data_IF_681125091071
#
_entry.id   IF_681125091071
#
_cell.length_a   1.000
_cell.length_b   1.000
_cell.length_c   1.000
_cell.angle_alpha   90.00
_cell.angle_beta   90.00
_cell.angle_gamma   90.00
#
_symmetry.space_group_name_H-M   'P 1'
#
loop_
_entity.id
_entity.type
_entity.pdbx_description
1 polymer ?
#
# COMPACT_ATOMS: atom_id res chain seq x y z
N UNK A 1 25.84 28.39 -14.75
CA UNK A 1 25.02 27.74 -13.66
C UNK A 1 23.33 27.08 -13.59
N UNK A 2 23.26 26.59 -14.61
CA UNK A 2 22.14 25.77 -15.13
C UNK A 2 21.54 24.10 -15.31
N UNK A 3 22.57 23.86 -15.09
CA UNK A 3 22.72 22.26 -15.38
C UNK A 3 22.02 20.89 -14.31
N UNK A 4 21.98 21.77 -12.93
CA UNK A 4 21.44 20.41 -12.08
C UNK A 4 19.62 20.56 -12.12
N UNK A 5 18.94 21.60 -13.13
CA UNK A 5 17.36 21.67 -12.70
C UNK A 5 16.59 20.36 -14.32
N UNK A 6 17.44 20.28 -15.02
CA UNK A 6 17.33 19.24 -16.03
C UNK A 6 16.89 17.81 -15.65
N UNK A 7 18.65 17.23 -15.47
CA UNK A 7 18.60 16.18 -14.81
C UNK A 7 17.81 16.03 -13.54
N UNK A 8 16.81 16.63 -12.59
CA UNK A 8 16.10 15.99 -11.83
C UNK A 8 14.81 15.87 -12.56
N UNK A 9 14.36 17.10 -13.23
CA UNK A 9 13.03 16.64 -14.22
C UNK A 9 12.82 15.59 -14.88
N UNK A 10 13.73 15.31 -15.56
CA UNK A 10 13.96 13.77 -15.77
C UNK A 10 13.70 12.15 -15.74
N UNK A 11 13.84 12.60 -13.97
CA UNK A 11 14.25 11.71 -12.62
C UNK A 11 12.71 11.82 -12.37
N UNK A 12 12.12 12.62 -12.19
CA UNK A 12 10.85 12.85 -11.51
C UNK A 12 9.83 12.81 -12.30
N UNK A 13 9.68 12.93 -13.49
CA UNK A 13 8.74 12.83 -14.81
C UNK A 13 8.26 10.72 -14.84
N UNK A 14 10.16 10.32 -14.82
CA UNK A 14 10.45 8.59 -14.68
C UNK A 14 9.31 8.26 -13.10
N UNK A 15 9.43 8.64 -11.97
CA UNK A 15 9.05 8.69 -10.28
C UNK A 15 7.78 8.88 -10.55
N UNK A 16 6.79 9.88 -11.39
CA UNK A 16 5.44 9.93 -11.40
C UNK A 16 4.99 8.92 -12.71
N UNK A 17 5.39 8.45 -13.97
CA UNK A 17 4.69 7.45 -13.97
C UNK A 17 4.86 6.39 -13.86
N UNK A 18 6.23 5.27 -13.62
CA UNK A 18 6.34 4.93 -12.67
C UNK A 18 5.16 4.41 -11.22
N UNK A 19 4.87 5.67 -10.64
CA UNK A 19 3.90 5.76 -9.17
C UNK A 19 2.57 5.54 -10.05
N UNK A 20 2.08 6.20 -11.03
CA UNK A 20 0.95 6.22 -11.65
C UNK A 20 0.52 4.71 -12.43
N UNK A 21 1.54 3.66 -12.63
CA UNK A 21 0.99 2.73 -13.56
C UNK A 21 1.16 1.52 -11.91
N UNK A 22 2.10 1.80 -10.62
CA UNK A 22 1.76 0.85 -9.71
C UNK A 22 0.44 0.98 -8.72
N UNK A 23 0.23 2.04 -9.09
CA UNK A 23 -1.37 2.58 -8.95
C UNK A 23 -2.75 1.92 -9.88
N UNK A 24 -2.25 1.76 -10.55
CA UNK A 24 -2.97 1.58 -11.63
C UNK A 24 -3.14 0.18 -11.41
N UNK A 25 -2.21 -0.91 -11.56
CA UNK A 25 -1.78 -1.35 -11.05
C UNK A 25 -2.73 -2.34 -9.88
N UNK A 26 -2.56 -1.63 -8.79
CA UNK A 26 -3.22 -1.87 -7.23
C UNK A 26 -4.51 -1.88 -7.28
N UNK A 27 -5.06 -0.71 -8.16
CA UNK A 27 -6.73 -0.78 -8.57
C UNK A 27 -7.66 -1.73 -9.21
N UNK A 28 -6.61 -2.19 -10.53
CA UNK A 28 -6.96 -3.06 -11.34
C UNK A 28 -6.72 -4.44 -10.12
N UNK A 29 -6.73 -4.93 -9.31
CA UNK A 29 -6.08 -5.96 -8.59
C UNK A 29 -7.13 -5.46 -7.56
N UNK A 30 -7.25 -4.42 -6.88
CA UNK A 30 -8.67 -4.29 -5.92
C UNK A 30 -10.02 -4.75 -7.00
N UNK A 31 -10.15 -4.39 -8.19
CA UNK A 31 -11.36 -4.53 -8.69
C UNK A 31 -11.14 -6.10 -9.17
N UNK A 32 -10.16 -6.88 -9.38
CA UNK A 32 -10.03 -7.95 -9.71
C UNK A 32 -10.54 -9.14 -7.90
N UNK A 33 -10.55 -8.23 -7.19
CA UNK A 33 -10.62 -9.35 -5.61
C UNK A 33 -12.13 -8.93 -5.22
N UNK A 34 -12.52 -7.57 -5.02
CA UNK A 34 -14.02 -7.07 -5.05
C UNK A 34 -14.79 -8.25 -5.97
N UNK A 35 -14.36 -8.57 -7.37
CA UNK A 35 -15.31 -9.16 -8.23
C UNK A 35 -15.32 -10.51 -7.79
N UNK A 36 -14.02 -10.81 -7.20
CA UNK A 36 -14.04 -12.23 -6.59
C UNK A 36 -14.24 -12.69 -5.57
N UNK A 37 -15.22 -11.17 -4.63
CA UNK A 37 -15.33 -11.44 -3.15
C UNK A 37 -13.95 -11.95 -2.10
N UNK A 38 -13.18 -12.08 -2.34
CA UNK A 38 -11.77 -11.69 -2.03
C UNK A 38 -11.48 -13.66 -1.91
N UNK A 39 -13.07 -14.69 -2.81
CA UNK A 39 -12.77 -15.76 -2.68
C UNK A 39 -12.06 -15.96 -4.03
N UNK A 40 -10.87 -16.06 -4.13
CA UNK A 40 -10.14 -16.53 -5.45
C UNK A 40 -10.13 -17.63 -5.34
N UNK A 41 -10.36 -18.68 -5.71
CA UNK A 41 -10.59 -19.93 -6.40
C UNK A 41 -9.29 -19.70 -7.61
N UNK A 42 -9.38 -18.65 -7.88
CA UNK A 42 -8.37 -18.00 -9.27
C UNK A 42 -6.86 -17.78 -8.86
N UNK A 43 -6.94 -17.34 -7.68
CA UNK A 43 -5.59 -16.73 -7.63
C UNK A 43 -5.45 -17.16 -5.85
N UNK A 44 -4.58 -18.88 -5.52
CA UNK A 44 -4.55 -19.20 -4.18
C UNK A 44 -3.34 -17.89 -4.18
N UNK A 45 -3.36 -17.06 -2.80
CA UNK A 45 -2.25 -16.56 -2.36
C UNK A 45 -0.76 -17.42 -1.98
N UNK A 46 0.20 -17.55 -2.80
CA UNK A 46 0.97 -18.53 -2.93
C UNK A 46 1.62 -19.05 -0.98
N UNK A 47 1.80 -17.91 -0.54
CA UNK A 47 1.84 -18.00 1.34
C UNK A 47 1.15 -18.84 1.83
N UNK A 48 -0.13 -18.83 1.16
CA UNK A 48 -1.53 -19.92 2.01
C UNK A 48 -1.44 -21.45 1.15
N UNK A 49 -0.97 -21.20 0.26
CA UNK A 49 -0.86 -22.84 -0.85
C UNK A 49 0.13 -23.29 -0.47
N UNK A 50 1.58 -22.70 -0.19
CA UNK A 50 2.59 -23.37 0.64
C UNK A 50 2.99 -23.71 1.68
N UNK A 51 2.73 -22.24 2.65
CA UNK A 51 3.07 -22.60 4.50
C UNK A 51 1.39 -22.61 4.88
N UNK A 52 0.81 -22.61 4.38
CA UNK A 52 -0.87 -22.55 4.95
C UNK A 52 -0.88 -21.38 5.92
N UNK A 53 -0.35 -20.27 5.90
CA UNK A 53 -0.11 -19.31 6.21
C UNK A 53 -0.76 -18.05 5.43
N UNK A 54 -1.60 -16.94 5.73
CA UNK A 54 -2.17 -15.75 5.03
C UNK A 54 -1.08 -14.79 5.03
N UNK A 55 -0.43 -14.17 3.91
CA UNK A 55 0.39 -13.21 3.72
C UNK A 55 -0.07 -11.51 4.36
N UNK A 56 0.52 -10.78 4.96
CA UNK A 56 0.09 -9.62 5.44
C UNK A 56 -0.28 -8.89 4.19
N UNK A 57 0.07 -8.79 3.24
CA UNK A 57 -0.46 -8.11 1.71
C UNK A 57 -1.89 -9.24 1.53
N UNK A 58 -2.17 -10.36 1.36
CA UNK A 58 -3.73 -11.18 1.57
C UNK A 58 -4.81 -10.06 2.98
N UNK A 59 -3.43 -10.73 3.83
CA UNK A 59 -4.67 -9.59 4.83
C UNK A 59 -5.22 -8.19 4.75
N UNK A 60 -4.30 -7.64 4.18
CA UNK A 60 -4.52 -6.14 3.76
C UNK A 60 -5.46 -5.94 2.80
N UNK A 61 -5.63 -6.74 1.77
CA UNK A 61 -6.55 -6.62 0.53
C UNK A 61 -8.43 -7.22 1.00
N UNK A 62 -8.60 -8.18 1.73
CA UNK A 62 -9.50 -8.26 2.46
C UNK A 62 -9.91 -7.42 3.85
N UNK A 63 -8.87 -6.94 4.25
CA UNK A 63 -9.44 -5.87 4.97
C UNK A 63 -9.95 -5.10 4.58
N UNK A 64 -9.14 -4.24 3.30
CA UNK A 64 -9.75 -3.14 2.28
C UNK A 64 -11.25 -3.48 1.55
N UNK A 65 -11.98 -4.91 1.22
CA UNK A 65 -12.63 -5.66 0.59
C UNK A 65 -13.92 -5.05 2.15
N UNK A 66 -13.69 -6.24 3.16
CA UNK A 66 -14.26 -5.30 4.09
C UNK A 66 -14.43 -3.87 4.79
N UNK A 67 -13.55 -3.01 4.40
CA UNK A 67 -13.91 -1.56 4.42
C UNK A 67 -14.80 -1.14 3.48
N UNK A 68 -14.84 -1.52 2.10
CA UNK A 68 -15.47 -1.05 1.07
C UNK A 68 -16.91 -1.78 1.08
N UNK A 69 -17.47 -3.30 1.73
CA UNK A 69 -18.43 -3.50 2.20
C UNK A 69 -19.49 -2.82 3.60
N UNK A 70 -18.30 -1.80 3.91
CA UNK A 70 -18.85 -1.28 5.40
C UNK A 70 -18.49 -1.92 6.94
N UNK A 71 -18.15 -2.90 6.66
CA UNK A 71 -17.41 -3.75 7.77
C UNK A 71 -16.27 -3.09 8.39
N UNK A 72 -15.94 -1.86 8.69
CA UNK A 72 -15.14 -1.26 9.24
C UNK A 72 -14.31 -1.87 11.07
N UNK A 73 -15.27 -2.38 11.83
CA UNK A 73 -14.53 -2.99 12.45
C UNK A 73 -14.34 -4.57 12.54
N UNK A 74 -14.72 -5.23 11.72
CA UNK A 74 -13.78 -6.55 11.03
C UNK A 74 -12.61 -6.51 10.14
N UNK A 75 -13.05 -4.82 9.72
CA UNK A 75 -11.60 -4.72 8.49
C UNK A 75 -10.09 -4.39 9.58
N UNK A 76 -10.33 -3.26 10.55
CA UNK A 76 -9.54 -3.13 11.49
C UNK A 76 -9.02 -4.31 12.70
N UNK A 77 -9.44 -4.71 12.82
CA UNK A 77 -9.37 -6.15 13.86
C UNK A 77 -8.81 -7.33 12.68
N UNK A 78 -8.97 -7.19 11.94
CA UNK A 78 -8.68 -7.78 10.54
C UNK A 78 -7.08 -7.61 10.50
N UNK A 79 -7.00 -6.41 10.15
CA UNK A 79 -5.81 -5.76 9.78
C UNK A 79 -5.85 -3.94 10.12
N UNK A 80 -5.39 -3.43 10.94
CA UNK A 80 -5.22 -2.41 11.31
C UNK A 80 -4.48 -1.31 10.39
N UNK A 81 -3.63 -1.80 9.74
CA UNK A 81 -3.01 -1.16 8.59
C UNK A 81 -3.61 -1.10 7.74
N UNK A 82 -5.29 -1.16 7.41
CA UNK A 82 -6.39 -1.02 6.57
C UNK A 82 -6.28 0.72 6.14
N UNK A 83 -6.33 1.41 7.91
CA UNK A 83 -6.77 2.61 7.56
C UNK A 83 -5.34 3.22 7.13
N UNK A 84 -4.05 3.15 6.80
CA UNK A 84 -2.90 3.95 6.67
C UNK A 84 -3.30 3.12 5.15
N UNK A 85 -3.53 2.30 4.49
CA UNK A 85 -3.79 2.00 2.95
C UNK A 85 -4.85 2.59 2.49
N UNK A 86 -6.11 2.96 3.64
CA UNK A 86 -7.11 3.57 2.53
C UNK A 86 -6.72 5.23 2.51
N UNK A 87 -6.29 6.41 3.65
CA UNK A 87 -5.67 6.77 3.67
C UNK A 87 -4.59 7.39 2.09
N UNK A 88 -3.72 6.25 1.96
CA UNK A 88 -2.45 5.99 1.28
C UNK A 88 -3.67 6.47 -0.38
N UNK A 89 -4.40 5.83 -0.14
CA UNK A 89 -5.41 5.19 -1.90
C UNK A 89 -5.89 6.49 -2.34
N UNK A 90 -6.33 7.14 -1.02
CA UNK A 90 -7.25 8.64 -1.18
C UNK A 90 -6.18 10.07 -1.50
N UNK A 91 -5.02 9.76 -0.21
CA UNK A 91 -4.37 11.04 -1.11
C UNK A 91 -3.55 11.00 -1.62
N UNK A 92 -2.68 9.90 -1.83
CA UNK A 92 -2.12 9.77 -3.42
C UNK A 92 -2.33 10.32 -4.23
N UNK A 93 -3.54 9.61 -4.99
CA UNK A 93 -3.62 10.71 -6.17
C UNK A 93 -3.89 12.08 -6.10
N UNK A 94 -4.20 12.61 -5.17
CA UNK A 94 -4.91 13.84 -4.93
C UNK A 94 -3.57 14.75 -4.96
N UNK A 95 -2.46 14.12 -4.28
CA UNK A 95 -1.16 14.77 -4.13
C UNK A 95 -0.50 15.07 -5.80
N UNK A 96 -0.33 13.51 -6.41
CA UNK A 96 -0.42 13.43 -7.58
C UNK A 96 -0.61 14.29 -8.51
N UNK A 97 -2.30 14.54 -8.42
CA UNK A 97 -2.66 15.73 -9.51
C UNK A 97 -2.35 17.14 -8.99
N UNK A 98 -2.19 17.06 -7.68
CA UNK A 98 -2.05 19.27 -7.11
C UNK A 98 -0.39 19.01 -7.82
N UNK A 99 0.85 17.84 -7.76
CA UNK A 99 1.90 18.22 -8.10
C UNK A 99 1.63 18.30 -9.60
N UNK A 100 1.10 17.61 -10.39
CA UNK A 100 0.94 17.56 -12.05
C UNK A 100 0.25 19.09 -12.47
N UNK A 101 -0.48 19.87 -11.55
CA UNK A 101 -1.04 20.69 -11.80
C UNK A 101 -0.72 21.97 -11.08
N UNK A 102 0.03 22.34 -10.10
CA UNK A 102 1.24 22.99 -9.98
C UNK A 102 2.08 23.51 -10.17
N UNK A 103 2.82 22.05 -10.94
CA UNK A 103 4.30 21.84 -11.51
C UNK A 103 5.15 22.23 -9.82
N UNK A 104 4.85 21.50 -8.70
CA UNK A 104 5.27 21.30 -7.46
C UNK A 104 6.19 19.89 -7.47
N UNK A 105 7.29 19.71 -6.42
CA UNK A 105 7.37 18.32 -6.57
C UNK A 105 7.25 18.06 -5.22
N UNK A 106 6.13 18.13 -4.20
CA UNK A 106 5.63 17.89 -2.53
C UNK A 106 5.58 16.60 -3.17
N UNK A 107 4.90 15.99 -3.54
CA UNK A 107 4.87 14.33 -3.43
C UNK A 107 6.19 13.50 -3.69
N UNK A 108 7.25 13.80 -4.53
CA UNK A 108 8.60 13.34 -4.62
C UNK A 108 9.15 13.92 -2.92
N UNK A 109 9.11 14.96 -3.00
CA UNK A 109 9.79 16.08 -1.76
C UNK A 109 9.09 14.75 -0.06
N UNK A 110 7.96 14.23 -0.29
CA UNK A 110 7.42 13.90 0.95
C UNK A 110 7.95 12.27 0.76
N UNK A 111 7.62 11.50 -0.51
CA UNK A 111 8.39 10.34 -1.03
C UNK A 111 9.82 10.09 -0.11
N UNK A 112 11.02 11.39 -0.51
CA UNK A 112 11.97 11.13 0.47
C UNK A 112 11.82 10.96 1.59
N UNK A 113 11.27 11.94 2.22
CA UNK A 113 11.49 11.74 3.65
C UNK A 113 10.77 10.92 4.61
N UNK A 114 9.75 9.95 4.00
CA UNK A 114 9.13 8.89 4.39
C UNK A 114 10.29 7.53 3.86
N UNK A 115 11.27 7.42 2.78
CA UNK A 115 12.44 6.70 2.64
C UNK A 115 13.06 6.97 3.87
N UNK A 116 13.82 8.24 4.20
CA UNK A 116 14.62 8.16 4.95
C UNK A 116 14.21 7.89 6.51
N UNK A 117 13.31 8.05 6.06
CA UNK A 117 12.67 7.68 8.27
C UNK A 117 12.53 5.94 8.26
N UNK A 118 12.11 5.78 7.24
CA UNK A 118 11.58 4.17 6.75
C UNK A 118 13.42 3.38 7.15
N UNK A 119 13.98 4.02 5.88
CA UNK A 119 15.73 3.36 5.95
C UNK A 119 16.20 3.71 7.65
N UNK A 120 15.40 3.89 8.80
CA UNK A 120 15.86 3.68 9.75
C UNK A 120 15.92 2.56 10.57
N UNK A 121 16.39 1.78 10.53
CA UNK A 121 16.91 0.17 10.97
C UNK A 121 15.93 0.02 12.30
N UNK A 122 15.74 0.98 13.17
CA UNK A 122 14.21 0.82 14.26
C UNK A 122 12.95 0.98 13.60
N UNK A 123 12.72 1.86 12.36
CA UNK A 123 11.40 1.89 12.09
C UNK A 123 11.59 0.80 11.42
N UNK A 124 11.86 0.17 10.73
CA UNK A 124 11.90 -0.97 9.96
C UNK A 124 11.90 -2.78 11.02
N UNK A 125 12.51 -2.22 12.20
CA UNK A 125 12.63 -3.43 12.89
C UNK A 125 10.77 -3.34 14.14
N UNK A 126 10.32 -1.98 14.31
CA UNK A 126 9.13 -1.61 14.85
C UNK A 126 7.72 -2.16 14.08
N UNK A 127 8.07 -1.99 12.65
CA UNK A 127 7.24 -2.21 11.50
C UNK A 127 7.05 -3.62 11.59
N UNK A 128 7.97 -4.31 11.28
CA UNK A 128 8.31 -6.12 11.61
C UNK A 128 7.99 -6.58 12.42
N UNK A 129 7.85 -5.98 13.93
CA UNK A 129 7.53 -6.60 14.59
C UNK A 129 6.25 -6.60 15.11
N UNK A 130 5.68 -5.33 14.77
CA UNK A 130 4.22 -4.86 14.70
C UNK A 130 3.16 -6.36 13.63
N UNK A 131 3.95 -6.21 12.26
CA UNK A 131 3.25 -7.00 11.31
C UNK A 131 3.21 -8.43 11.88
N UNK A 132 4.58 -8.82 12.33
CA UNK A 132 4.48 -10.18 13.37
C UNK A 132 3.40 -10.87 14.41
N UNK A 133 3.05 -9.28 15.27
CA UNK A 133 2.07 -9.56 15.87
C UNK A 133 0.75 -9.48 15.34
N UNK A 134 0.49 -8.80 14.40
CA UNK A 134 -1.27 -8.81 13.46
C UNK A 134 -0.99 -10.19 12.97
N UNK A 135 0.00 -10.92 12.57
CA UNK A 135 0.18 -12.01 11.89
C UNK A 135 0.31 -13.05 13.40
N UNK A 136 0.26 -13.27 14.04
CA UNK A 136 0.03 -14.07 15.24
C UNK A 136 -1.31 -14.49 15.88
N UNK A 137 -1.66 -12.87 16.13
CA UNK A 137 -3.04 -12.97 16.59
C UNK A 137 -3.95 -13.20 15.63
N UNK A 138 -3.79 -13.15 14.31
CA UNK A 138 -5.07 -13.84 13.13
C UNK A 138 -4.71 -14.98 13.65
N UNK A 139 -3.13 -15.70 13.45
CA UNK A 139 -3.25 -17.01 13.48
C UNK A 139 -3.67 -17.86 14.87
N UNK A 140 -3.54 -16.87 15.58
CA UNK A 140 -4.57 -17.97 17.26
C UNK A 140 -6.07 -17.29 17.41
N UNK A 141 -6.11 -16.65 16.68
CA UNK A 141 -7.94 -15.73 16.67
C UNK A 141 -8.11 -16.80 15.72
N UNK A 142 -7.95 -17.21 14.64
CA UNK A 142 -8.46 -18.21 13.49
C UNK A 142 -9.15 -16.95 12.28
N UNK A 143 -8.72 -15.58 12.43
CA UNK A 143 -9.13 -14.47 11.35
C UNK A 143 -8.55 -14.76 10.05
#
# INVERSE_FOLDING_TARGET
MKTSKSSNFCSYKKFYILSTIIYAIACAWMMVAYCTEGQSGLVVCPSKLIYHIPCPGCGMTRATLLVIHGHWADAIRMNPNVVICMVGIIIFPILLVDDMARGTACLHQTYQKIEHLLHKRLVISFILLFELAIMAHNYVCGI
#
